data_IF_689255087134
#
_entry.id   IF_689255087134
#
_cell.length_a   1.000
_cell.length_b   1.000
_cell.length_c   1.000
_cell.angle_alpha   90.00
_cell.angle_beta   90.00
_cell.angle_gamma   90.00
#
_symmetry.space_group_name_H-M   'P 1'
#
loop_
_entity.id
_entity.type
_entity.pdbx_description
1 polymer ?
#
# COMPACT_ATOMS: atom_id res chain seq x y z
N UNK A 1 26.06 37.59 27.14
CA UNK A 1 25.57 36.23 26.64
C UNK A 1 26.11 36.08 25.40
N UNK A 2 27.39 35.00 25.09
CA UNK A 2 27.67 35.14 23.81
C UNK A 2 27.09 34.43 23.27
N UNK A 3 26.73 34.34 22.33
CA UNK A 3 25.85 33.47 21.18
C UNK A 3 26.91 32.38 20.16
N UNK A 4 27.15 31.07 20.77
CA UNK A 4 27.90 30.58 19.87
C UNK A 4 27.01 29.80 18.92
N UNK A 5 27.33 29.98 17.60
CA UNK A 5 27.27 29.66 16.24
C UNK A 5 28.01 28.78 15.55
N UNK A 6 27.54 27.56 15.52
CA UNK A 6 27.87 26.31 15.13
C UNK A 6 27.42 26.38 13.20
N UNK A 7 28.44 26.48 12.45
CA UNK A 7 27.94 25.87 11.01
C UNK A 7 28.58 24.86 10.80
N UNK A 8 27.97 23.53 10.64
CA UNK A 8 27.95 22.34 10.38
C UNK A 8 28.36 22.20 9.07
N UNK A 9 29.60 22.20 8.44
CA UNK A 9 29.75 21.98 6.77
C UNK A 9 28.82 21.21 6.12
N UNK A 10 28.64 21.34 5.13
CA UNK A 10 27.11 21.12 4.22
C UNK A 10 28.34 19.84 3.29
N UNK A 11 27.93 18.45 4.29
CA UNK A 11 28.94 16.94 3.91
C UNK A 11 27.65 16.89 3.11
N UNK A 12 28.22 16.34 1.83
CA UNK A 12 27.50 15.91 0.64
C UNK A 12 26.83 14.05 1.23
N UNK A 13 25.69 14.30 1.09
CA UNK A 13 24.81 12.83 1.69
C UNK A 13 25.56 11.92 1.51
N UNK A 14 25.82 10.85 2.00
CA UNK A 14 26.66 9.92 2.12
C UNK A 14 25.83 8.74 1.09
N UNK A 15 26.54 8.93 -0.13
CA UNK A 15 25.94 7.74 -1.09
C UNK A 15 26.17 6.29 -0.36
N UNK A 16 25.26 6.06 0.77
CA UNK A 16 24.77 4.59 1.01
C UNK A 16 24.62 3.92 0.26
N UNK A 17 24.86 2.61 -0.36
CA UNK A 17 24.94 1.37 -1.64
C UNK A 17 24.10 1.16 -0.55
N UNK A 18 22.74 1.17 -0.07
CA UNK A 18 21.93 0.31 0.51
C UNK A 18 20.49 0.80 0.08
N UNK A 19 19.80 -0.33 -0.82
CA UNK A 19 18.52 -0.05 -1.54
C UNK A 19 17.93 -1.16 -0.31
N UNK A 20 16.42 -0.64 -0.04
CA UNK A 20 15.38 -1.41 0.22
C UNK A 20 14.58 -1.55 -0.89
N UNK A 21 14.66 -2.77 -1.65
CA UNK A 21 13.46 -3.45 -2.65
C UNK A 21 12.10 -3.57 -1.74
N UNK A 22 11.03 -2.53 -2.18
CA UNK A 22 9.83 -2.89 -1.54
C UNK A 22 8.51 -3.70 -2.74
N UNK A 23 7.81 -4.11 -2.42
CA UNK A 23 6.91 -4.86 -3.84
C UNK A 23 5.43 -5.06 -2.94
N UNK A 24 4.04 -4.31 -3.30
CA UNK A 24 3.20 -4.92 -2.74
C UNK A 24 2.65 -5.62 -3.84
N UNK A 25 1.98 -7.17 -2.87
CA UNK A 25 1.44 -8.36 -3.65
C UNK A 25 0.43 -8.49 -2.83
N UNK A 26 -0.19 -9.06 -3.65
CA UNK A 26 -2.01 -9.37 -3.36
C UNK A 26 -1.63 -11.67 -2.95
N UNK A 27 -1.98 -11.69 -1.74
CA UNK A 27 -1.96 -13.00 -1.45
C UNK A 27 -3.57 -13.50 -1.59
N UNK A 28 -4.00 -14.36 -2.05
CA UNK A 28 -4.74 -15.54 -2.44
C UNK A 28 -5.64 -16.10 -0.89
N UNK A 29 -4.58 -16.73 -0.46
CA UNK A 29 -5.18 -17.07 1.16
C UNK A 29 -4.15 -17.23 2.43
N UNK A 30 -4.59 -16.30 3.53
CA UNK A 30 -5.65 -15.72 3.25
C UNK A 30 -6.05 -13.96 2.28
N UNK A 31 -6.87 -14.11 1.32
CA UNK A 31 -6.84 -13.24 0.63
C UNK A 31 -6.60 -11.35 0.84
N UNK A 32 -5.61 -10.83 1.40
CA UNK A 32 -4.87 -9.84 1.94
C UNK A 32 -3.84 -9.05 0.71
N UNK A 33 -3.64 -8.12 1.22
CA UNK A 33 -2.18 -7.42 1.08
C UNK A 33 -0.77 -8.34 1.71
N UNK A 34 -0.06 -8.29 1.23
CA UNK A 34 1.65 -8.67 1.27
C UNK A 34 2.68 -7.62 0.86
N UNK A 35 2.93 -6.62 1.79
CA UNK A 35 4.22 -5.58 1.56
C UNK A 35 5.22 -6.51 1.71
N UNK A 36 5.91 -6.94 0.66
CA UNK A 36 7.54 -7.48 0.90
C UNK A 36 8.54 -6.14 1.12
N UNK A 37 9.19 -6.02 1.99
CA UNK A 37 10.49 -5.43 1.86
C UNK A 37 11.67 -6.05 2.11
N UNK A 38 12.95 -6.02 1.00
CA UNK A 38 14.32 -7.16 1.24
C UNK A 38 15.20 -5.79 0.74
N UNK A 39 16.90 -6.65 1.21
CA UNK A 39 17.98 -5.58 0.96
C UNK A 39 18.85 -6.69 0.58
N UNK A 40 20.02 -6.67 0.45
CA UNK A 40 21.26 -7.02 0.29
C UNK A 40 21.68 -7.10 1.57
N UNK A 41 21.22 -6.08 2.56
CA UNK A 41 21.50 -6.12 4.13
C UNK A 41 20.81 -6.43 5.47
N UNK A 42 21.64 -6.85 6.07
CA UNK A 42 20.62 -7.11 7.20
C UNK A 42 19.72 -6.03 7.82
N UNK A 43 18.40 -6.04 7.65
CA UNK A 43 17.45 -5.62 8.38
C UNK A 43 17.33 -5.41 9.51
N UNK A 44 16.95 -3.97 10.35
CA UNK A 44 17.08 -4.30 12.47
C UNK A 44 15.42 -4.70 12.54
N UNK A 45 14.61 -3.88 11.31
CA UNK A 45 13.04 -3.29 11.99
C UNK A 45 12.55 -2.36 10.95
N UNK A 46 11.17 -2.38 10.81
CA UNK A 46 10.39 -1.50 10.32
C UNK A 46 9.10 -0.56 11.56
N UNK A 47 8.98 0.82 10.89
CA UNK A 47 8.10 1.40 11.65
C UNK A 47 6.60 1.89 10.39
N UNK A 48 5.71 1.43 10.76
CA UNK A 48 4.35 1.00 9.88
C UNK A 48 3.18 1.96 10.62
N UNK A 49 2.66 3.03 9.44
CA UNK A 49 1.55 3.79 10.19
C UNK A 49 0.99 3.81 8.67
N UNK A 50 -0.41 4.31 9.54
CA UNK A 50 -1.33 3.97 7.72
C UNK A 50 -2.66 4.92 8.73
N UNK A 51 -3.16 5.86 7.42
CA UNK A 51 -4.06 7.32 8.00
C UNK A 51 -5.36 6.40 7.75
N UNK A 52 -5.35 5.22 7.40
CA UNK A 52 -6.88 4.24 7.27
C UNK A 52 -7.05 2.96 8.10
N UNK A 53 -8.04 2.83 8.40
CA UNK A 53 -7.88 1.27 9.67
C UNK A 53 -7.38 0.05 8.85
N UNK A 54 -6.73 -0.71 8.73
CA UNK A 54 -6.10 -2.02 8.43
C UNK A 54 -6.22 -3.26 9.02
N UNK A 55 -6.94 -3.87 9.12
CA UNK A 55 -6.68 -5.23 9.66
C UNK A 55 -5.12 -5.96 9.38
N UNK A 56 -4.19 -6.22 10.38
CA UNK A 56 -2.76 -7.06 10.69
C UNK A 56 -2.90 -8.14 10.45
N UNK A 57 -2.45 -9.61 9.30
CA UNK A 57 -2.56 -11.03 9.57
C UNK A 57 -1.44 -11.59 9.81
N UNK A 58 -1.24 -12.11 11.02
CA UNK A 58 -0.28 -12.85 11.28
C UNK A 58 0.40 -13.97 10.16
N UNK A 59 1.59 -14.03 9.70
CA UNK A 59 1.93 -15.31 8.92
C UNK A 59 2.11 -16.61 9.68
N UNK A 60 2.23 -17.48 9.33
CA UNK A 60 2.44 -19.16 10.02
C UNK A 60 4.08 -18.84 10.70
N UNK A 61 5.15 -18.31 9.89
CA UNK A 61 6.41 -18.02 10.18
C UNK A 61 6.98 -16.58 10.11
N UNK A 62 6.50 -15.79 11.19
CA UNK A 62 6.82 -14.69 11.37
C UNK A 62 8.31 -14.38 11.42
N UNK A 63 8.53 -13.75 10.20
CA UNK A 63 9.90 -12.66 10.16
C UNK A 63 10.58 -11.48 11.66
N UNK A 64 9.48 -11.42 12.33
CA UNK A 64 9.28 -10.12 13.16
C UNK A 64 8.09 -10.40 14.33
N UNK A 65 8.74 -9.60 15.35
CA UNK A 65 7.84 -9.35 16.91
C UNK A 65 7.50 -7.77 16.23
N UNK A 66 6.00 -7.69 16.48
CA UNK A 66 4.95 -6.65 16.27
C UNK A 66 4.73 -6.25 17.63
N UNK A 67 4.88 -4.47 17.92
CA UNK A 67 4.63 -3.75 19.01
C UNK A 67 3.05 -3.11 17.96
N UNK A 68 2.04 -3.00 18.25
CA UNK A 68 1.09 -2.31 17.90
C UNK A 68 1.14 -0.82 18.70
N UNK A 69 1.05 0.43 18.45
CA UNK A 69 1.37 1.82 18.91
C UNK A 69 -0.01 1.80 19.35
N UNK A 70 -0.38 1.97 19.84
CA UNK A 70 -2.22 2.74 20.24
C UNK A 70 -1.42 4.14 21.39
N UNK A 71 -1.78 5.12 20.39
CA UNK A 71 -1.40 6.18 21.57
C UNK A 71 -2.33 7.51 20.93
N UNK A 72 -2.50 8.08 21.67
CA UNK A 72 -2.92 9.44 21.54
C UNK A 72 -2.24 10.69 20.49
N UNK A 73 -1.51 10.35 20.71
CA UNK A 73 -0.30 11.01 19.50
C UNK A 73 -0.57 10.37 18.44
N UNK A 74 -0.63 9.02 18.02
CA UNK A 74 -0.66 8.77 16.61
C UNK A 74 -2.27 9.04 16.03
N UNK A 75 -3.23 9.08 16.87
CA UNK A 75 -4.49 9.65 16.68
C UNK A 75 -4.72 11.29 16.48
N UNK A 76 -3.72 11.95 17.03
CA UNK A 76 -3.52 13.44 16.77
C UNK A 76 -2.98 13.48 15.16
N UNK A 77 -1.83 12.95 15.08
CA UNK A 77 -1.67 12.73 13.66
C UNK A 77 -2.36 12.53 12.10
N UNK A 78 -3.63 11.77 12.81
CA UNK A 78 -4.54 11.15 12.01
C UNK A 78 -4.05 9.67 11.75
N UNK A 79 -2.82 8.81 11.99
CA UNK A 79 -2.51 7.50 11.99
C UNK A 79 -3.91 6.67 12.56
N UNK A 80 -4.52 5.99 11.56
CA UNK A 80 -5.51 5.44 12.24
C UNK A 80 -5.08 3.08 12.31
N UNK A 81 -3.63 3.31 11.90
CA UNK A 81 -2.69 1.79 12.54
C UNK A 81 -1.45 2.77 12.61
N UNK A 82 -0.67 1.78 13.76
CA UNK A 82 0.72 2.54 13.65
C UNK A 82 1.06 1.00 14.64
N UNK A 83 2.45 0.68 14.06
CA UNK A 83 3.25 -0.79 14.62
C UNK A 83 4.55 -0.32 14.37
N UNK A 84 5.47 -1.17 15.36
CA UNK A 84 6.80 -1.34 14.56
C UNK A 84 7.10 -2.63 14.92
N UNK A 85 7.90 -3.11 13.94
CA UNK A 85 7.97 -4.26 13.62
C UNK A 85 9.70 -4.75 14.08
N UNK A 86 10.23 -5.50 15.07
CA UNK A 86 11.51 -5.78 15.65
C UNK A 86 11.65 -7.24 14.43
N UNK A 87 12.46 -7.36 13.15
CA UNK A 87 13.16 -8.58 12.53
C UNK A 87 13.77 -9.19 13.19
N UNK A 88 13.98 -10.60 13.29
CA UNK A 88 14.62 -11.60 13.68
C UNK A 88 16.46 -11.18 13.21
N UNK A 89 17.07 -11.87 13.66
CA UNK A 89 18.50 -11.46 13.94
C UNK A 89 18.38 -12.15 12.30
N UNK A 90 19.83 -11.52 11.40
CA UNK A 90 20.35 -11.94 9.89
C UNK A 90 18.67 -11.85 9.22
N UNK A 91 17.77 -11.36 9.05
CA UNK A 91 16.24 -10.98 8.35
C UNK A 91 16.89 -10.01 7.21
N UNK A 92 16.75 -10.87 5.80
CA UNK A 92 16.94 -9.68 5.02
C UNK A 92 15.67 -9.42 3.98
N UNK A 93 14.64 -10.23 4.18
CA UNK A 93 13.10 -10.10 3.33
C UNK A 93 12.80 -10.33 4.69
N UNK A 94 11.84 -9.53 4.48
CA UNK A 94 10.32 -9.68 5.56
C UNK A 94 8.75 -9.11 4.55
N UNK A 95 7.70 -9.84 5.60
CA UNK A 95 6.42 -9.40 4.60
C UNK A 95 5.71 -9.22 5.73
N UNK A 96 5.47 -7.71 5.58
CA UNK A 96 3.80 -7.41 6.52
C UNK A 96 2.46 -7.55 5.81
N UNK A 97 1.96 -8.31 6.29
CA UNK A 97 0.54 -8.82 5.62
C UNK A 97 -0.46 -8.48 6.85
N UNK A 98 -1.46 -7.53 5.57
CA UNK A 98 -2.45 -6.33 5.86
C UNK A 98 -4.15 -6.73 5.00
N UNK A 99 -4.67 -6.17 5.87
CA UNK A 99 -6.13 -5.92 4.97
C UNK A 99 -6.67 -4.57 5.24
N UNK A 100 -6.85 -3.73 3.76
CA UNK A 100 -7.21 -2.43 4.61
C UNK A 100 -9.24 -2.70 4.69
N UNK A 101 -9.72 -2.05 5.57
CA UNK A 101 -10.81 -1.45 5.40
C UNK A 101 -11.66 -0.92 4.33
N UNK A 102 -12.75 -1.67 3.27
CA UNK A 102 -13.21 -0.92 2.26
C UNK A 102 -13.96 0.36 2.77
N UNK A 103 -13.70 0.96 1.79
CA UNK A 103 -15.02 2.44 1.74
C UNK A 103 -13.96 3.50 2.57
N UNK A 104 -12.33 3.47 3.01
CA UNK A 104 -11.76 4.12 3.45
C UNK A 104 -10.41 4.64 1.79
N UNK A 105 -9.81 6.20 1.71
CA UNK A 105 -8.99 6.11 1.28
C UNK A 105 -8.15 6.72 2.11
N UNK A 106 -6.56 6.25 1.74
CA UNK A 106 -5.43 7.27 2.56
C UNK A 106 -3.90 6.31 2.00
N UNK A 107 -3.16 6.24 2.88
CA UNK A 107 -1.71 6.22 2.68
C UNK A 107 -1.72 5.26 3.89
N UNK A 108 -0.76 3.75 3.65
CA UNK A 108 0.16 3.66 4.35
C UNK A 108 1.62 3.87 4.19
N UNK A 109 2.05 3.94 5.15
CA UNK A 109 3.81 4.65 5.37
C UNK A 109 4.62 3.45 6.19
N UNK A 110 5.65 2.99 5.53
CA UNK A 110 6.47 2.21 6.18
C UNK A 110 7.68 2.56 5.69
N UNK A 111 8.66 2.75 6.92
CA UNK A 111 10.06 3.11 7.06
C UNK A 111 10.85 1.87 7.63
N UNK A 112 12.03 1.21 6.90
CA UNK A 112 12.47 0.28 6.74
C UNK A 112 13.80 0.48 7.38
N UNK A 113 14.65 -0.07 8.41
CA UNK A 113 15.75 0.65 8.78
C UNK A 113 17.08 -0.59 8.55
N UNK A 114 17.71 -0.37 7.95
CA UNK A 114 18.89 -1.79 7.37
C UNK A 114 20.48 -1.10 8.07
N UNK A 115 21.29 -2.32 8.95
CA UNK A 115 22.06 -1.66 8.87
C UNK A 115 23.44 -2.60 8.36
N UNK A 116 24.55 -2.17 8.01
CA UNK A 116 25.72 -2.57 7.75
C UNK A 116 26.82 -1.59 8.11
N UNK A 117 28.46 -2.54 7.94
CA UNK A 117 29.59 -1.76 8.32
C UNK A 117 29.61 0.04 7.96
N UNK A 118 29.10 0.78 7.16
CA UNK A 118 28.91 2.36 7.15
C UNK A 118 27.93 2.73 8.29
N UNK A 119 27.03 1.55 9.01
CA UNK A 119 26.23 2.48 9.41
C UNK A 119 24.63 2.28 8.97
N UNK A 120 23.79 2.58 9.70
CA UNK A 120 22.60 2.58 10.12
C UNK A 120 21.82 3.48 8.94
N UNK A 121 21.12 2.78 8.09
CA UNK A 121 20.01 3.74 7.22
C UNK A 121 18.88 3.29 6.92
N UNK A 122 17.39 4.08 6.97
CA UNK A 122 16.06 4.17 7.07
C UNK A 122 15.25 4.61 5.72
N UNK A 123 14.94 3.42 5.02
CA UNK A 123 14.29 4.08 3.65
C UNK A 123 12.60 4.31 4.21
N UNK A 124 12.22 4.94 3.47
CA UNK A 124 10.18 5.02 3.57
C UNK A 124 10.14 5.31 2.08
N UNK A 125 9.16 4.05 1.69
CA UNK A 125 7.58 3.80 1.30
C UNK A 125 6.46 4.29 1.33
N UNK A 126 5.59 4.18 0.29
CA UNK A 126 4.43 4.99 0.76
C UNK A 126 3.53 4.26 -0.27
N UNK A 127 2.72 3.60 0.45
CA UNK A 127 1.67 3.04 -0.58
C UNK A 127 0.12 3.67 -0.26
N UNK A 128 -0.74 3.94 -1.58
CA UNK A 128 -1.64 4.88 -1.49
C UNK A 128 -2.66 3.86 -1.57
N UNK A 129 -3.42 3.46 -0.48
CA UNK A 129 -4.95 2.82 -0.36
C UNK A 129 -6.14 3.65 -1.00
N UNK A 130 -6.76 2.63 -2.04
CA UNK A 130 -8.17 3.21 -2.32
C UNK A 130 -8.98 2.85 -2.16
N UNK A 131 -10.50 3.43 -1.93
CA UNK A 131 -11.54 3.24 -1.30
C UNK A 131 -11.80 1.35 -1.53
N UNK A 132 -11.76 1.24 -2.55
CA UNK A 132 -12.10 -0.54 -3.24
C UNK A 132 -10.69 -1.00 -3.12
N UNK A 133 -9.86 -0.90 -2.83
CA UNK A 133 -8.48 -1.55 -2.24
C UNK A 133 -8.63 -3.11 -1.75
N UNK A 134 -9.87 -2.96 -1.08
CA UNK A 134 -9.80 -4.92 -1.73
C UNK A 134 -10.47 -5.76 -2.72
N UNK A 135 -10.30 -5.19 -3.70
CA UNK A 135 -10.80 -5.56 -5.18
C UNK A 135 -9.82 -5.32 -5.83
N UNK A 136 -9.53 -7.01 -6.83
CA UNK A 136 -8.71 -6.77 -7.70
C UNK A 136 -9.41 -7.18 -8.83
N UNK A 137 -8.29 -6.97 -10.01
CA UNK A 137 -8.92 -7.03 -11.17
C UNK A 137 -9.12 -8.55 -12.02
N UNK A 138 -10.16 -9.01 -12.54
CA UNK A 138 -10.15 -10.14 -13.35
C UNK A 138 -10.51 -10.04 -14.31
N UNK A 139 -10.52 -11.18 -15.70
CA UNK A 139 -10.82 -11.08 -16.76
C UNK A 139 -12.56 -11.30 -17.46
N UNK A 140 -13.03 -11.43 -16.49
CA UNK A 140 -14.60 -12.09 -16.73
C UNK A 140 -15.20 -11.90 -15.62
N UNK A 141 -16.37 -11.64 -15.46
CA UNK A 141 -17.52 -11.54 -14.62
C UNK A 141 -18.23 -12.87 -14.74
N UNK A 142 -18.75 -13.29 -13.98
CA UNK A 142 -19.90 -14.07 -14.14
C UNK A 142 -21.44 -13.86 -14.28
N UNK A 143 -22.03 -13.82 -15.52
CA UNK A 143 -23.62 -13.64 -15.92
C UNK A 143 -24.36 -14.01 -15.26
N UNK A 144 -24.24 -15.03 -15.05
CA UNK A 144 -25.26 -15.53 -13.84
C UNK A 144 -25.57 -15.27 -12.31
N UNK A 145 -24.69 -14.47 -12.81
CA UNK A 145 -25.34 -13.42 -11.04
C UNK A 145 -26.33 -12.24 -11.06
N UNK A 146 -26.97 -12.40 -10.10
CA UNK A 146 -27.73 -11.01 -10.10
C UNK A 146 -26.66 -9.58 -9.48
N UNK A 147 -27.31 -8.57 -10.11
CA UNK A 147 -26.24 -7.32 -9.49
C UNK A 147 -26.87 -6.75 -9.79
N UNK A 148 -26.81 -5.63 -8.61
CA UNK A 148 -27.11 -4.07 -7.90
C UNK A 148 -27.02 -3.08 -9.13
N UNK A 149 -27.24 -2.63 -9.72
CA UNK A 149 -26.87 -1.51 -10.83
C UNK A 149 -26.76 0.12 -10.39
N UNK A 150 -25.93 0.31 -10.41
CA UNK A 150 -25.72 1.95 -10.32
C UNK A 150 -25.25 2.50 -11.99
N UNK A 151 -26.19 3.33 -11.93
CA UNK A 151 -26.11 4.44 -13.68
C UNK A 151 -25.99 5.69 -13.16
N UNK A 152 -24.85 6.52 -12.99
CA UNK A 152 -24.22 7.71 -13.21
C UNK A 152 -24.21 8.37 -14.66
N UNK A 153 -24.91 9.42 -14.84
CA UNK A 153 -25.69 9.78 -16.29
C UNK A 153 -24.98 11.40 -15.99
N UNK A 154 -24.44 11.81 -17.07
CA UNK A 154 -24.11 13.28 -17.15
C UNK A 154 -22.98 13.60 -17.75
N UNK A 155 -22.34 15.16 -18.23
CA UNK A 155 -21.53 15.36 -19.10
C UNK A 155 -20.13 15.13 -18.85
N UNK A 156 -19.61 13.98 -18.79
CA UNK A 156 -18.30 13.52 -18.27
C UNK A 156 -17.71 13.51 -19.39
N UNK A 157 -16.57 13.91 -19.80
CA UNK A 157 -15.22 13.29 -20.69
C UNK A 157 -14.73 11.81 -20.29
N UNK A 158 -14.47 10.69 -21.13
CA UNK A 158 -13.82 9.59 -20.72
C UNK A 158 -12.88 9.96 -19.90
N UNK A 159 -11.92 10.44 -19.95
CA UNK A 159 -10.35 10.72 -19.06
C UNK A 159 -11.20 11.39 -17.86
N UNK A 160 -12.13 12.04 -17.31
CA UNK A 160 -13.26 12.21 -16.39
C UNK A 160 -13.31 10.93 -15.46
N UNK A 161 -13.71 10.46 -15.90
CA UNK A 161 -14.47 8.52 -15.59
C UNK A 161 -12.86 8.16 -15.37
N UNK A 162 -12.28 8.32 -16.04
CA UNK A 162 -11.08 7.23 -15.98
C UNK A 162 -10.17 7.51 -14.66
N UNK A 163 -10.43 8.83 -14.51
CA UNK A 163 -9.41 9.46 -13.44
C UNK A 163 -10.21 9.29 -11.87
N UNK A 164 -11.43 9.18 -12.17
CA UNK A 164 -12.57 8.63 -11.03
C UNK A 164 -12.15 7.16 -10.16
N UNK A 165 -12.34 5.86 -11.92
CA UNK A 165 -11.96 4.95 -11.61
C UNK A 165 -10.53 5.00 -11.06
N UNK A 166 -9.67 5.38 -11.66
CA UNK A 166 -8.05 4.93 -10.62
C UNK A 166 -7.61 5.79 -9.37
N UNK A 167 -9.12 6.88 -9.09
CA UNK A 167 -9.28 6.87 -7.63
C UNK A 167 -9.78 5.92 -6.62
N UNK A 168 -10.27 5.43 -7.06
CA UNK A 168 -11.42 4.26 -6.05
C UNK A 168 -10.97 3.06 -6.23
N UNK A 169 -10.39 2.40 -7.36
CA UNK A 169 -10.03 0.72 -7.80
C UNK A 169 -8.45 0.88 -7.40
N UNK A 170 -7.90 -0.16 -6.83
CA UNK A 170 -6.33 -0.22 -6.49
C UNK A 170 -6.07 -0.84 -7.79
N UNK A 171 -4.66 -0.67 -8.64
CA UNK A 171 -4.08 -2.01 -9.57
C UNK A 171 -4.67 -0.85 -10.88
N UNK A 172 -5.68 0.27 -10.81
CA UNK A 172 -5.61 0.79 -11.99
C UNK A 172 -4.30 1.60 -12.81
N UNK A 173 -3.22 1.64 -11.90
CA UNK A 173 -2.17 1.80 -12.83
C UNK A 173 -0.94 0.76 -12.86
N UNK A 174 -1.17 -0.51 -12.92
CA UNK A 174 -0.62 -1.62 -13.35
C UNK A 174 -1.74 -1.98 -14.78
N UNK A 175 -1.04 -1.55 -15.79
CA UNK A 175 -0.88 -1.65 -16.84
C UNK A 175 0.17 -0.19 -17.64
N UNK A 176 0.74 -0.86 -18.43
CA UNK A 176 1.58 -0.07 -19.51
C UNK A 176 0.51 1.03 -20.05
N UNK A 177 -1.10 0.79 -19.94
CA UNK A 177 -2.32 0.92 -20.92
C UNK A 177 -3.12 1.07 -19.83
N UNK A 178 -3.11 1.69 -18.24
CA UNK A 178 -4.17 2.20 -17.77
C UNK A 178 -5.66 1.45 -17.94
N UNK A 179 -6.48 1.92 -17.64
CA UNK A 179 -8.20 1.74 -18.03
C UNK A 179 -7.74 1.92 -19.59
N UNK A 180 -7.70 0.98 -20.58
CA UNK A 180 -7.75 1.33 -21.80
C UNK A 180 -9.58 1.31 -22.33
N UNK A 181 -9.64 2.69 -22.61
CA UNK A 181 -11.04 2.71 -23.17
C UNK A 181 -10.84 2.95 -25.04
N UNK A 182 -11.53 1.83 -25.55
CA UNK A 182 -11.82 2.18 -26.76
C UNK A 182 -12.65 3.29 -27.60
N UNK A 183 -13.17 3.95 -28.40
CA UNK A 183 -14.09 4.53 -28.69
C UNK A 183 -15.45 4.66 -28.67
N UNK A 184 -15.83 3.47 -27.99
CA UNK A 184 -17.24 3.17 -27.43
C UNK A 184 -17.23 3.28 -26.15
N UNK A 185 -16.08 3.17 -25.55
CA UNK A 185 -16.34 2.97 -23.85
C UNK A 185 -15.40 1.91 -23.50
N UNK A 186 -15.96 1.71 -22.19
CA UNK A 186 -14.88 0.09 -22.06
C UNK A 186 -15.14 -0.30 -20.27
N UNK A 187 -14.96 -1.86 -20.41
CA UNK A 187 -15.69 -2.60 -19.62
C UNK A 187 -14.68 -3.17 -18.95
N UNK A 188 -14.40 -3.15 -17.38
CA UNK A 188 -13.64 -3.75 -16.69
C UNK A 188 -14.07 -4.53 -14.93
N UNK A 189 -13.90 -5.64 -15.30
CA UNK A 189 -14.50 -6.19 -13.68
C UNK A 189 -13.25 -6.93 -13.18
N UNK A 190 -13.50 -6.89 -11.57
CA UNK A 190 -13.14 -6.93 -10.56
C UNK A 190 -13.93 -8.00 -9.82
N UNK A 191 -13.30 -8.52 -8.69
CA UNK A 191 -13.04 -9.42 -7.55
C UNK A 191 -13.02 -9.02 -6.25
N UNK A 192 -14.03 -8.91 -4.84
CA UNK A 192 -13.50 -8.66 -4.01
C UNK A 192 -13.12 -9.56 -3.29
N UNK A 193 -11.83 -9.60 -2.96
CA UNK A 193 -10.68 -10.27 -2.06
C UNK A 193 -11.42 -10.59 -0.77
N UNK A 194 -12.84 -10.11 -0.35
CA UNK A 194 -13.35 -10.80 0.95
C UNK A 194 -14.70 -11.45 0.44
N UNK A 195 -15.57 -10.96 -0.18
CA UNK A 195 -16.48 -11.62 -0.38
C UNK A 195 -16.65 -12.39 -1.61
N UNK A 196 -15.76 -12.50 -2.61
CA UNK A 196 -15.69 -12.65 -4.31
C UNK A 196 -17.04 -12.78 -4.78
N UNK A 197 -17.70 -11.00 -4.47
CA UNK A 197 -18.11 -10.22 -5.02
C UNK A 197 -17.84 -10.06 -6.32
N UNK A 198 -18.40 -9.31 -7.50
CA UNK A 198 -18.16 -8.91 -8.88
C UNK A 198 -18.67 -7.72 -8.81
N UNK A 199 -17.72 -7.17 -9.08
CA UNK A 199 -17.67 -5.10 -9.41
C UNK A 199 -17.61 -5.09 -10.96
N UNK A 200 -18.44 -4.79 -11.85
CA UNK A 200 -18.89 -4.43 -13.09
C UNK A 200 -18.57 -3.27 -13.09
N UNK A 201 -17.44 -2.81 -14.35
CA UNK A 201 -18.03 -1.19 -14.78
C UNK A 201 -17.91 -1.00 -15.71
N UNK A 202 -18.81 -0.38 -16.75
CA UNK A 202 -18.97 -0.13 -17.96
C UNK A 202 -19.07 1.05 -18.28
N UNK A 203 -18.29 1.60 -19.19
CA UNK A 203 -18.32 3.30 -19.41
C UNK A 203 -18.72 3.28 -20.67
N UNK A 204 -19.97 4.08 -20.99
CA UNK A 204 -20.38 4.19 -22.59
C UNK A 204 -20.65 5.61 -22.83
#
# INVERSE_FOLDING_TARGET
MEKLTFTLPKIAPPKVPVAVQFDLLVSQNPPCYALRFSSDTVLEGAWISCTIPILFLSSSTPTYEMTRTDSEGELKLGNKFSATLRLKPNCRTSEFYFRPVEGYSGTLEIFVSAVNSSGRLTQRESVNLTPLSSYYRIAEVDDSRAYNTLRITGQFSFLKVQSWLQMILQGAECDTSGFRFDEHGGTFAFESMLLHCHLQCQVM
#
